data_IF_343451973765
#
_entry.id   IF_343451973765
#
_cell.length_a   1.000
_cell.length_b   1.000
_cell.length_c   1.000
_cell.angle_alpha   90.00
_cell.angle_beta   90.00
_cell.angle_gamma   90.00
#
_symmetry.space_group_name_H-M   'P 1'
#
loop_
_entity.id
_entity.type
_entity.pdbx_description
1 polymer ?
#
# COMPACT_ATOMS: atom_id res chain seq x y z
N UNK A 1 -10.90 -8.67 15.51
CA UNK A 1 -10.31 -8.89 14.84
C UNK A 1 -11.47 -8.90 13.68
N UNK A 2 -10.87 -8.05 12.43
CA UNK A 2 -11.70 -7.75 11.53
C UNK A 2 -12.55 -8.58 10.90
N UNK A 3 -13.32 -8.61 10.23
CA UNK A 3 -14.07 -9.91 9.08
C UNK A 3 -12.96 -9.88 8.46
N UNK A 4 -12.28 -9.52 7.67
CA UNK A 4 -11.27 -9.69 6.79
C UNK A 4 -10.54 -10.80 6.97
N UNK A 5 -9.92 -10.61 8.47
CA UNK A 5 -8.89 -11.00 9.07
C UNK A 5 -9.10 -12.83 9.64
N UNK A 6 -10.44 -12.85 9.91
CA UNK A 6 -10.95 -14.21 9.98
C UNK A 6 -11.43 -14.90 8.59
N UNK A 7 -11.44 -14.26 7.55
CA UNK A 7 -12.24 -15.07 5.94
C UNK A 7 -10.63 -15.25 5.69
N UNK A 8 -9.35 -14.65 6.28
CA UNK A 8 -8.15 -15.08 4.95
C UNK A 8 -7.98 -16.44 5.76
N UNK A 9 -7.95 -16.16 7.19
CA UNK A 9 -7.46 -17.75 7.75
C UNK A 9 -8.00 -19.48 7.24
N UNK A 10 -9.15 -18.51 7.45
CA UNK A 10 -10.68 -19.66 6.87
C UNK A 10 -10.14 -20.43 5.67
N UNK A 11 -9.36 -19.32 4.82
CA UNK A 11 -9.26 -20.05 3.30
C UNK A 11 -7.49 -20.85 3.12
N UNK A 12 -7.14 -20.80 4.23
CA UNK A 12 -6.07 -21.55 4.79
C UNK A 12 -4.26 -21.11 4.06
N UNK A 13 -4.61 -19.78 3.63
CA UNK A 13 -3.41 -18.96 3.09
C UNK A 13 -3.42 -20.20 1.88
N UNK A 14 -3.01 -18.90 0.64
CA UNK A 14 -2.74 -19.17 -1.08
C UNK A 14 -3.85 -20.29 -1.49
N UNK A 15 -4.57 -19.60 -2.70
CA UNK A 15 -5.65 -20.10 -3.17
C UNK A 15 -5.61 -18.36 -4.31
N UNK A 16 -6.81 -18.73 -5.58
CA UNK A 16 -7.91 -17.67 -6.15
C UNK A 16 -8.86 -17.23 -5.06
N UNK A 17 -8.88 -17.47 -4.48
CA UNK A 17 -10.23 -17.17 -3.30
C UNK A 17 -9.78 -16.47 -2.19
N UNK A 18 -7.92 -16.29 -2.03
CA UNK A 18 -7.66 -15.72 -1.29
C UNK A 18 -7.02 -14.24 -1.79
N UNK A 19 -6.85 -14.04 -2.98
CA UNK A 19 -6.59 -12.97 -3.95
C UNK A 19 -7.51 -11.89 -3.69
N UNK A 20 -8.87 -11.89 -3.39
CA UNK A 20 -10.31 -11.10 -3.38
C UNK A 20 -9.57 -10.36 -2.04
N UNK A 21 -9.55 -11.66 -1.19
CA UNK A 21 -9.15 -10.94 0.52
C UNK A 21 -8.07 -10.37 0.22
N UNK A 22 -7.27 -9.99 -0.04
CA UNK A 22 -6.04 -9.37 -0.66
C UNK A 22 -6.15 -8.42 -0.91
N UNK A 23 -6.99 -7.90 -2.46
CA UNK A 23 -7.43 -7.08 -2.77
C UNK A 23 -8.42 -6.41 -1.66
N UNK A 24 -9.00 -6.37 -1.16
CA UNK A 24 -10.11 -6.27 -0.04
C UNK A 24 -9.49 -5.84 0.72
N UNK A 25 -8.20 -6.17 2.07
CA UNK A 25 -7.75 -5.63 2.60
C UNK A 25 -6.17 -4.62 2.18
N UNK A 26 -5.71 -4.22 1.20
CA UNK A 26 -4.61 -3.75 0.56
C UNK A 26 -5.56 -2.39 0.20
N UNK A 27 -6.88 -2.58 -0.48
CA UNK A 27 -8.21 -1.37 -0.17
C UNK A 27 -8.64 -0.88 1.18
N UNK A 28 -8.79 -1.17 1.89
CA UNK A 28 -9.32 -0.95 3.16
C UNK A 28 -8.29 -0.20 3.88
N UNK A 29 -6.94 -0.60 3.83
CA UNK A 29 -5.72 0.04 4.76
C UNK A 29 -5.48 1.02 3.76
N UNK A 30 -5.43 1.35 2.25
CA UNK A 30 -4.98 2.22 1.66
C UNK A 30 -6.71 3.49 2.21
N UNK A 31 -8.09 3.30 1.55
CA UNK A 31 -9.25 4.20 2.33
C UNK A 31 -8.90 4.70 3.81
N UNK A 32 -8.12 3.61 4.70
CA UNK A 32 -8.10 4.13 6.13
C UNK A 32 -7.03 5.13 6.21
N UNK A 33 -5.61 4.95 5.67
CA UNK A 33 -4.81 5.57 5.78
C UNK A 33 -5.22 7.13 4.97
N UNK A 34 -5.42 7.32 4.04
CA UNK A 34 -6.07 8.35 2.92
C UNK A 34 -6.86 9.18 3.51
N UNK A 35 -8.00 8.65 4.82
CA UNK A 35 -9.38 8.98 5.23
C UNK A 35 -8.36 9.34 6.63
N UNK A 36 -7.15 9.12 7.25
CA UNK A 36 -6.96 9.98 8.27
C UNK A 36 -5.90 10.96 7.82
N UNK A 37 -5.38 10.86 6.35
CA UNK A 37 -4.87 12.36 5.85
C UNK A 37 -5.51 13.31 5.63
N UNK A 38 -6.83 13.28 5.06
CA UNK A 38 -8.38 13.90 5.17
C UNK A 38 -8.59 14.60 6.02
N UNK A 39 -8.95 13.97 7.29
CA UNK A 39 -9.28 14.43 8.48
C UNK A 39 -8.73 14.89 9.47
N UNK A 40 -6.99 14.86 8.63
CA UNK A 40 -5.89 15.69 9.16
C UNK A 40 -5.52 15.24 10.61
N UNK A 41 -5.55 13.56 10.66
CA UNK A 41 -5.59 13.01 11.98
C UNK A 41 -3.88 12.76 11.66
N UNK A 42 -3.25 12.27 10.35
CA UNK A 42 -2.17 12.20 10.18
C UNK A 42 -1.38 13.20 8.99
N UNK A 43 -0.49 13.88 9.43
CA UNK A 43 0.07 14.62 8.41
C UNK A 43 1.15 14.11 7.58
N UNK A 44 1.44 14.32 6.79
CA UNK A 44 2.35 13.55 5.50
C UNK A 44 3.15 15.01 5.49
N UNK A 45 4.56 14.75 5.39
CA UNK A 45 5.40 15.99 4.85
C UNK A 45 6.87 15.19 3.88
N UNK A 46 6.70 15.93 2.74
CA UNK A 46 7.95 15.69 1.98
C UNK A 46 8.88 16.34 1.93
N UNK A 47 10.41 15.80 1.81
CA UNK A 47 11.93 17.17 1.53
C UNK A 47 11.60 16.87 0.15
N UNK A 48 11.88 18.15 -0.44
CA UNK A 48 12.00 18.69 -1.75
C UNK A 48 13.71 17.95 -2.38
N UNK A 49 13.91 17.90 -3.24
CA UNK A 49 15.38 18.14 -4.11
C UNK A 49 16.35 19.40 -3.34
N UNK A 50 15.36 20.67 -3.66
CA UNK A 50 15.76 21.68 -3.14
C UNK A 50 15.93 22.13 -1.64
N UNK A 51 15.64 20.87 -0.83
CA UNK A 51 15.19 20.39 0.70
C UNK A 51 14.16 21.26 1.51
N UNK A 52 13.51 21.78 0.82
CA UNK A 52 11.89 22.33 1.55
C UNK A 52 10.95 21.10 1.86
N UNK A 53 10.51 21.81 3.08
CA UNK A 53 9.53 20.83 3.50
C UNK A 53 8.11 21.38 2.52
N UNK A 54 6.89 20.28 2.28
CA UNK A 54 5.79 20.47 1.63
C UNK A 54 5.00 19.18 2.35
N UNK A 55 3.92 20.05 3.07
CA UNK A 55 2.90 19.36 4.01
C UNK A 55 1.86 18.99 2.88
N UNK A 56 1.29 17.90 2.45
CA UNK A 56 0.41 16.99 1.85
C UNK A 56 -0.88 17.62 2.33
N UNK A 57 -1.75 18.74 1.58
CA UNK A 57 -2.75 19.77 2.16
C UNK A 57 -3.87 19.40 1.52
N UNK A 58 -3.91 18.49 0.33
CA UNK A 58 -5.03 18.06 -0.54
C UNK A 58 -6.42 17.35 0.56
N UNK A 59 -7.42 17.79 -0.08
CA UNK A 59 -8.33 17.64 0.05
C UNK A 59 -9.11 16.47 -0.18
N UNK A 60 -9.93 15.50 0.18
CA UNK A 60 -10.64 14.87 -0.57
C UNK A 60 -9.64 13.91 -1.22
N UNK A 61 -8.61 13.29 -0.71
CA UNK A 61 -7.55 11.93 -1.23
C UNK A 61 -8.28 10.55 -1.21
N UNK A 62 -9.48 10.29 -0.17
CA UNK A 62 -10.17 9.21 0.17
C UNK A 62 -11.31 9.32 -1.50
N UNK A 63 -11.76 10.55 -1.40
CA UNK A 63 -12.82 10.56 -2.60
C UNK A 63 -12.17 10.27 -3.96
N UNK A 64 -10.82 10.78 -4.58
CA UNK A 64 -9.79 10.76 -5.41
C UNK A 64 -9.34 9.01 -5.75
N UNK A 65 -9.33 8.61 -4.74
CA UNK A 65 -8.68 7.40 -4.48
C UNK A 65 -10.21 6.20 -5.21
N UNK A 66 -11.07 6.48 -4.24
CA UNK A 66 -12.61 5.55 -4.46
C UNK A 66 -13.56 5.96 -5.62
N UNK A 67 -12.84 7.07 -6.66
CA UNK A 67 -13.70 7.77 -7.55
C UNK A 67 -13.75 6.58 -8.95
N UNK A 68 -14.93 6.46 -9.66
CA UNK A 68 -15.46 5.52 -10.63
C UNK A 68 -13.75 5.74 -11.69
N UNK A 69 -13.36 6.48 -11.80
CA UNK A 69 -12.34 7.41 -12.64
C UNK A 69 -10.76 7.53 -11.67
N UNK A 70 -11.03 6.96 -10.41
CA UNK A 70 -10.09 7.32 -9.16
C UNK A 70 -8.75 6.14 -9.69
N UNK A 71 -7.36 6.50 -8.81
CA UNK A 71 -6.49 5.84 -8.41
C UNK A 71 -7.27 4.63 -8.54
N UNK A 72 -7.79 4.00 -7.94
CA UNK A 72 -7.94 2.49 -7.77
C UNK A 72 -8.42 2.03 -9.10
N UNK A 73 -9.53 2.70 -9.75
CA UNK A 73 -9.98 2.57 -10.75
C UNK A 73 -8.71 1.90 -12.30
N UNK A 74 -8.51 3.12 -11.76
CA UNK A 74 -6.84 3.58 -13.15
C UNK A 74 -5.70 2.88 -12.98
N UNK A 75 -5.28 2.27 -12.17
CA UNK A 75 -3.85 1.90 -11.65
C UNK A 75 -4.17 0.01 -10.35
N UNK A 76 -5.18 -0.32 -9.96
CA UNK A 76 -5.25 -1.39 -9.78
C UNK A 76 -5.26 -3.21 -10.03
N UNK A 77 -5.15 -2.59 -11.61
CA UNK A 77 -4.77 -3.67 -12.82
C UNK A 77 -3.41 -3.70 -13.21
N UNK A 78 -2.55 -2.37 -12.88
CA UNK A 78 -1.01 -2.78 -13.22
C UNK A 78 -0.39 -3.38 -12.33
N UNK A 79 0.56 -4.18 -12.48
CA UNK A 79 1.38 -4.93 -12.48
C UNK A 79 2.82 -4.32 -12.15
N UNK A 80 3.45 -4.12 -11.19
CA UNK A 80 4.59 -3.61 -10.51
C UNK A 80 5.80 -4.77 -11.80
N UNK A 81 5.90 -3.91 -12.68
CA UNK A 81 7.14 -5.10 -13.76
C UNK A 81 8.65 -4.56 -13.02
N UNK A 82 9.00 -4.01 -12.04
CA UNK A 82 10.11 -3.65 -11.73
C UNK A 82 10.30 -3.79 -10.53
N UNK A 83 11.10 -4.34 -9.99
CA UNK A 83 11.90 -4.38 -8.56
C UNK A 83 11.79 -6.07 -8.34
N UNK A 84 12.01 -6.95 -9.14
CA UNK A 84 13.00 -8.00 -9.17
C UNK A 84 14.57 -7.75 -9.18
N UNK A 85 15.19 -6.84 -9.79
CA UNK A 85 16.74 -6.01 -9.49
C UNK A 85 17.10 -5.90 -8.89
N UNK A 86 16.07 -5.16 -7.60
CA UNK A 86 16.54 -4.96 -6.84
C UNK A 86 16.75 -5.61 -4.91
N UNK A 87 16.03 -6.56 -5.17
CA UNK A 87 16.58 -7.77 -4.26
C UNK A 87 17.35 -8.90 -4.46
N UNK A 88 17.83 -9.06 -5.50
CA UNK A 88 19.08 -9.79 -5.83
C UNK A 88 20.22 -9.29 -5.33
N UNK A 89 20.63 -7.85 -4.94
CA UNK A 89 21.81 -7.08 -4.22
C UNK A 89 22.47 -7.16 -3.19
N UNK A 90 21.01 -7.97 -2.51
CA UNK A 90 21.08 -8.45 -0.73
C UNK A 90 22.09 -9.88 -0.62
N UNK A 91 23.23 -9.77 -1.13
CA UNK A 91 24.01 -10.81 -0.47
C UNK A 91 23.96 -11.02 1.05
N UNK A 92 23.78 -12.16 1.34
CA UNK A 92 23.61 -12.20 3.17
C UNK A 92 24.83 -11.74 3.38
N UNK A 93 25.28 -11.47 4.73
CA UNK A 93 26.65 -11.54 5.36
C UNK A 93 27.47 -12.30 5.43
N UNK A 94 28.39 -12.67 4.16
CA UNK A 94 28.87 -14.08 4.65
C UNK A 94 29.57 -14.57 5.87
N UNK A 95 28.92 -15.62 5.85
CA UNK A 95 29.58 -16.23 7.41
C UNK A 95 31.02 -16.13 7.60
N UNK A 96 31.53 -15.58 8.70
CA UNK A 96 33.21 -15.84 8.93
C UNK A 96 33.22 -16.94 9.08
N UNK A 97 34.08 -17.82 8.08
CA UNK A 97 34.71 -18.79 8.29
C UNK A 97 36.19 -19.38 9.17
N UNK A 98 36.15 -20.03 9.78
CA UNK A 98 36.82 -20.65 11.34
C UNK A 98 37.91 -20.32 10.78
#
# INVERSE_FOLDING_TARGET
MSPLAKRWRQLGGHGPEVSPVLADIVDVTIATLLRSLDEGRLKLRWKTESGEYVELTRESLLRQYLAPDGWRAAYSKQAFSQDDDALDELEPPGTPTP
#
